data_IF_298021576159
#
_entry.id   IF_298021576159
#
_cell.length_a   1.000
_cell.length_b   1.000
_cell.length_c   1.000
_cell.angle_alpha   90.00
_cell.angle_beta   90.00
_cell.angle_gamma   90.00
#
_symmetry.space_group_name_H-M   'P 1'
#
loop_
_entity.id
_entity.type
_entity.pdbx_description
1 polymer ?
#
# COMPACT_ATOMS: atom_id res chain seq x y z
N UNK A 1 -8.74 -7.17 -23.16
CA UNK A 1 -7.47 -7.26 -24.34
C UNK A 1 -7.74 -7.58 -25.26
N UNK A 2 -7.12 -6.60 -26.64
CA UNK A 2 -7.29 -6.58 -28.01
C UNK A 2 -7.40 -7.79 -28.83
N UNK A 3 -7.83 -8.60 -29.09
CA UNK A 3 -7.61 -9.88 -30.43
C UNK A 3 -6.94 -9.67 -31.51
N UNK A 4 -8.04 -7.94 -32.22
CA UNK A 4 -7.12 -8.09 -33.22
C UNK A 4 -5.84 -7.50 -33.27
N UNK A 5 -5.65 -6.25 -32.43
CA UNK A 5 -3.87 -6.69 -32.12
C UNK A 5 -3.11 -7.99 -31.75
N UNK A 6 -3.54 -8.85 -31.33
CA UNK A 6 -2.99 -10.05 -31.21
C UNK A 6 -3.32 -11.05 -32.82
N UNK A 7 -3.85 -10.93 -33.57
CA UNK A 7 -4.19 -11.70 -34.30
C UNK A 7 -2.94 -11.57 -35.54
N UNK A 8 -2.17 -10.02 -35.82
CA UNK A 8 -1.08 -9.63 -36.56
C UNK A 8 0.01 -10.41 -36.30
N UNK A 9 1.00 -10.73 -37.32
CA UNK A 9 1.87 -11.58 -37.27
C UNK A 9 3.28 -10.32 -36.55
N UNK A 10 4.19 -11.29 -35.70
CA UNK A 10 5.17 -10.40 -35.18
C UNK A 10 5.98 -9.98 -36.16
N UNK A 11 5.96 -10.46 -37.29
CA UNK A 11 7.18 -10.00 -38.21
C UNK A 11 6.63 -8.32 -38.64
N UNK A 12 4.98 -8.41 -38.84
CA UNK A 12 4.42 -7.40 -39.40
C UNK A 12 4.45 -6.37 -38.21
N UNK A 13 4.41 -6.85 -37.10
CA UNK A 13 4.46 -5.55 -36.14
C UNK A 13 5.73 -4.82 -36.16
N UNK A 14 6.86 -5.84 -35.96
CA UNK A 14 8.08 -5.10 -35.94
C UNK A 14 8.42 -4.71 -37.51
N UNK A 15 8.00 -4.87 -38.72
CA UNK A 15 7.96 -3.63 -39.59
C UNK A 15 7.48 -2.68 -39.11
N UNK A 16 6.44 -2.44 -38.85
CA UNK A 16 5.26 -1.21 -38.59
C UNK A 16 6.45 -0.43 -37.42
N UNK A 17 6.73 -0.86 -36.59
CA UNK A 17 7.60 -0.80 -35.48
C UNK A 17 9.12 0.08 -35.84
N UNK A 18 9.19 -0.03 -37.55
CA UNK A 18 10.38 0.40 -37.65
C UNK A 18 10.10 2.20 -38.54
N UNK A 19 8.60 1.83 -38.39
CA UNK A 19 8.19 3.35 -39.47
C UNK A 19 8.30 4.68 -37.75
N UNK A 20 8.33 5.82 -38.20
CA UNK A 20 8.48 6.84 -37.53
C UNK A 20 6.80 7.20 -37.00
N UNK A 21 5.96 6.50 -37.63
CA UNK A 21 4.38 7.12 -37.35
C UNK A 21 4.22 6.14 -35.88
N UNK A 22 4.99 4.98 -35.99
CA UNK A 22 4.32 4.10 -34.57
C UNK A 22 5.68 3.95 -33.73
N UNK A 23 7.26 5.26 -34.06
CA UNK A 23 7.36 4.89 -32.88
C UNK A 23 6.67 5.66 -31.26
N UNK A 24 5.81 6.68 -30.99
CA UNK A 24 5.50 6.79 -29.98
C UNK A 24 4.41 5.98 -29.41
N UNK A 25 4.31 4.50 -29.78
CA UNK A 25 3.18 3.45 -29.49
C UNK A 25 4.11 2.16 -29.71
N UNK A 26 5.50 2.26 -29.60
CA UNK A 26 6.63 1.48 -29.34
C UNK A 26 6.47 0.44 -27.81
N UNK A 27 6.15 1.61 -27.16
CA UNK A 27 6.31 0.70 -25.51
C UNK A 27 4.86 0.11 -25.30
N UNK A 28 3.75 0.62 -25.69
CA UNK A 28 1.89 0.11 -25.27
C UNK A 28 2.60 -1.28 -26.14
N UNK A 29 2.69 -1.21 -27.80
CA UNK A 29 2.70 -2.46 -28.82
C UNK A 29 3.32 -3.34 -27.96
N UNK A 30 4.31 -3.57 -27.26
CA UNK A 30 5.23 -4.70 -26.94
C UNK A 30 4.54 -4.98 -25.63
N UNK A 31 4.21 -3.98 -24.39
CA UNK A 31 3.34 -4.19 -23.58
C UNK A 31 1.89 -5.04 -24.04
N UNK A 32 1.45 -4.69 -24.55
CA UNK A 32 0.50 -5.10 -25.09
C UNK A 32 0.45 -6.88 -25.58
N UNK A 33 1.40 -6.71 -26.64
CA UNK A 33 2.24 -8.07 -27.35
C UNK A 33 2.35 -9.18 -26.33
N UNK A 34 2.92 -8.65 -25.08
CA UNK A 34 3.52 -9.75 -24.41
C UNK A 34 2.36 -10.50 -23.99
N UNK A 35 1.16 -9.98 -24.00
CA UNK A 35 0.13 -10.69 -22.66
C UNK A 35 -0.30 -11.54 -23.97
N UNK A 36 0.17 -12.02 -25.32
CA UNK A 36 -0.36 -12.58 -26.69
C UNK A 36 -0.90 -13.96 -25.77
N UNK A 37 0.05 -14.89 -25.50
CA UNK A 37 -0.32 -16.40 -25.31
C UNK A 37 -1.40 -16.32 -24.04
N UNK A 38 -1.26 -15.33 -23.37
CA UNK A 38 -2.79 -15.26 -22.24
C UNK A 38 -4.14 -15.16 -22.83
N UNK A 39 -4.14 -14.05 -23.82
CA UNK A 39 -4.97 -13.89 -24.84
C UNK A 39 -5.99 -14.69 -24.72
N UNK A 40 -7.03 -14.90 -24.74
CA UNK A 40 -8.14 -16.11 -25.31
C UNK A 40 -8.65 -15.31 -26.38
N UNK A 41 -9.71 -16.93 -27.22
CA UNK A 41 -10.82 -16.28 -28.25
C UNK A 41 -11.54 -15.55 -28.20
N UNK A 42 -12.15 -14.79 -29.02
CA UNK A 42 -13.54 -13.31 -28.30
C UNK A 42 -14.68 -14.02 -28.35
N UNK A 43 -15.06 -15.33 -28.14
CA UNK A 43 -16.03 -15.82 -27.36
C UNK A 43 -15.77 -16.22 -25.97
N UNK A 44 -14.83 -16.56 -25.46
CA UNK A 44 -13.97 -16.86 -24.57
C UNK A 44 -13.78 -15.55 -23.54
N UNK A 45 -13.18 -14.53 -24.23
CA UNK A 45 -12.85 -13.18 -23.71
C UNK A 45 -14.38 -12.37 -23.20
N UNK A 46 -15.73 -12.83 -24.28
CA UNK A 46 -16.46 -12.33 -23.96
C UNK A 46 -17.42 -12.95 -22.85
N UNK A 47 -16.93 -14.39 -22.41
CA UNK A 47 -17.43 -15.34 -21.72
C UNK A 47 -17.21 -14.52 -20.41
N UNK A 48 -15.60 -14.16 -19.87
CA UNK A 48 -14.23 -13.92 -19.03
C UNK A 48 -14.91 -12.44 -18.77
N UNK A 49 -15.35 -11.57 -19.51
CA UNK A 49 -15.62 -9.98 -19.01
C UNK A 49 -17.18 -10.43 -18.37
N UNK A 50 -17.95 -10.97 -18.50
CA UNK A 50 -18.86 -11.57 -18.40
C UNK A 50 -19.45 -12.17 -16.89
N UNK A 51 -18.10 -12.76 -16.20
CA UNK A 51 -18.11 -13.28 -15.41
C UNK A 51 -17.49 -12.13 -14.77
N UNK A 52 -16.39 -11.39 -14.84
CA UNK A 52 -15.38 -10.59 -14.62
C UNK A 52 -16.33 -9.67 -13.18
N UNK A 53 -17.89 -9.46 -13.67
CA UNK A 53 -18.66 -8.70 -12.66
C UNK A 53 -19.41 -9.80 -11.73
N UNK A 54 -19.17 -10.61 -11.85
CA UNK A 54 -19.81 -11.67 -10.56
C UNK A 54 -18.26 -11.99 -10.13
N UNK A 55 -17.03 -11.66 -10.75
CA UNK A 55 -16.00 -11.82 -9.99
C UNK A 55 -15.90 -10.71 -8.81
N UNK A 56 -16.08 -9.61 -8.97
CA UNK A 56 -16.15 -8.41 -7.85
C UNK A 56 -16.91 -8.31 -7.19
N UNK A 57 -18.05 -9.29 -6.90
CA UNK A 57 -18.87 -9.36 -6.02
C UNK A 57 -18.43 -9.41 -4.58
N UNK A 58 -16.83 -10.86 -4.43
CA UNK A 58 -16.45 -10.60 -3.45
C UNK A 58 -15.79 -9.77 -2.57
N UNK A 59 -14.96 -8.78 -3.55
CA UNK A 59 -14.61 -7.55 -2.77
C UNK A 59 -15.98 -6.56 -2.38
N UNK A 60 -16.85 -6.77 -3.03
CA UNK A 60 -17.95 -5.65 -2.68
C UNK A 60 -18.87 -5.95 -1.69
N UNK A 61 -18.73 -7.24 -1.84
CA UNK A 61 -19.72 -7.75 -0.14
C UNK A 61 -19.00 -7.61 0.90
N UNK A 62 -17.75 -7.83 1.15
CA UNK A 62 -16.45 -7.84 2.28
C UNK A 62 -16.61 -6.19 2.52
N UNK A 63 -16.60 -4.99 1.72
CA UNK A 63 -16.69 -3.91 1.58
C UNK A 63 -17.72 -3.32 1.95
N UNK A 64 -19.21 -3.44 1.49
CA UNK A 64 -20.46 -3.36 2.51
C UNK A 64 -20.47 -3.63 3.89
N UNK A 65 -19.94 -5.00 4.52
CA UNK A 65 -19.75 -5.92 5.38
C UNK A 65 -18.82 -4.61 6.29
N UNK A 66 -17.64 -4.76 5.68
CA UNK A 66 -17.02 -3.80 6.96
C UNK A 66 -17.07 -2.44 6.92
N UNK A 67 -17.40 -1.53 6.11
CA UNK A 67 -17.66 -0.45 6.27
C UNK A 67 -19.22 0.05 6.86
N UNK A 68 -20.16 -0.84 6.86
CA UNK A 68 -21.93 -0.71 6.82
C UNK A 68 -22.09 -1.86 7.65
N UNK A 69 -21.84 -2.79 7.59
CA UNK A 69 -23.11 -3.84 8.08
C UNK A 69 -21.98 -4.20 10.19
N UNK A 70 -20.75 -4.04 9.73
CA UNK A 70 -20.15 -4.40 11.15
C UNK A 70 -19.95 -2.65 12.14
N UNK A 71 -20.52 -3.57 13.26
CA UNK A 71 -20.98 -2.63 14.80
C UNK A 71 -19.85 -2.99 15.38
N UNK A 72 -18.82 -2.48 15.80
CA UNK A 72 -17.66 -1.93 16.74
C UNK A 72 -17.55 -1.54 17.87
N UNK A 73 -18.98 -1.65 18.23
CA UNK A 73 -19.98 -0.98 19.73
C UNK A 73 -19.24 0.89 19.80
N UNK A 74 -18.98 0.75 21.29
CA UNK A 74 -18.28 1.89 22.03
C UNK A 74 -17.36 1.87 23.09
N UNK A 75 -16.46 2.81 22.84
CA UNK A 75 -14.70 2.86 23.54
C UNK A 75 -15.33 4.47 24.60
N UNK A 76 -15.11 4.25 25.84
CA UNK A 76 -15.42 5.39 26.82
C UNK A 76 -16.45 6.35 26.44
N UNK A 77 -17.92 5.68 25.80
CA UNK A 77 -18.48 6.14 24.99
C UNK A 77 -18.71 7.25 24.22
N UNK A 78 -17.85 6.58 23.26
CA UNK A 78 -17.76 6.92 22.05
C UNK A 78 -17.68 5.73 20.63
N UNK A 79 -18.37 5.91 19.69
CA UNK A 79 -18.53 5.06 18.43
C UNK A 79 -17.25 4.76 18.22
N UNK A 80 -16.89 3.25 18.24
CA UNK A 80 -16.02 2.48 17.63
C UNK A 80 -15.97 2.53 15.96
N UNK A 81 -15.56 3.13 15.35
CA UNK A 81 -15.54 2.40 13.64
C UNK A 81 -13.94 2.23 13.29
N UNK A 82 -13.63 2.70 12.07
CA UNK A 82 -12.45 2.31 11.00
C UNK A 82 -11.50 3.69 11.63
N UNK A 83 -12.38 4.85 11.41
CA UNK A 83 -11.74 6.71 11.61
C UNK A 83 -11.71 6.54 13.48
N UNK A 84 -12.18 6.38 13.92
CA UNK A 84 -12.00 6.50 15.32
C UNK A 84 -10.99 5.24 15.85
N UNK A 85 -11.04 4.16 15.40
CA UNK A 85 -9.96 3.47 15.55
C UNK A 85 -8.62 3.90 15.94
N UNK A 86 -7.89 3.96 14.64
CA UNK A 86 -6.67 5.51 14.66
C UNK A 86 -6.46 5.96 16.16
N UNK A 87 -7.45 6.93 16.47
CA UNK A 87 -7.42 7.98 17.97
C UNK A 87 -7.27 6.78 19.23
N UNK A 88 -8.07 5.84 19.14
CA UNK A 88 -8.14 4.91 20.29
C UNK A 88 -7.02 4.08 20.37
N UNK A 89 -6.39 3.55 19.39
CA UNK A 89 -4.85 2.59 19.37
C UNK A 89 -3.86 3.40 19.13
N UNK A 90 -3.73 4.77 18.95
CA UNK A 90 -2.52 5.22 19.64
C UNK A 90 -2.66 6.40 20.98
N UNK A 91 -3.92 6.16 21.55
CA UNK A 91 -3.97 6.60 23.26
C UNK A 91 -2.71 5.95 23.60
N UNK A 92 -2.27 7.18 24.27
CA UNK A 92 -1.50 6.97 25.74
C UNK A 92 -1.45 6.06 26.82
N UNK A 93 -3.21 6.00 27.10
CA UNK A 93 -3.76 5.12 28.46
C UNK A 93 -3.87 3.72 27.41
N UNK A 94 -2.94 3.02 28.28
CA UNK A 94 -3.10 1.60 28.04
C UNK A 94 -4.44 0.88 27.54
N UNK A 95 -5.41 1.50 28.76
CA UNK A 95 -6.82 0.81 29.52
C UNK A 95 -7.71 1.13 27.64
N UNK A 96 -7.86 2.26 27.08
CA UNK A 96 -7.85 2.96 26.47
C UNK A 96 -7.60 1.46 24.71
N UNK A 97 -6.46 1.70 24.66
CA UNK A 97 -5.87 0.61 23.49
C UNK A 97 -6.52 -0.29 23.68
N UNK A 98 -6.38 -1.40 24.85
CA UNK A 98 -6.45 -2.62 25.13
C UNK A 98 -8.58 -2.34 25.01
N UNK A 99 -8.92 -1.73 25.53
CA UNK A 99 -10.62 -1.86 25.18
C UNK A 99 -10.92 -1.65 23.46
N UNK A 100 -10.39 -0.96 23.24
CA UNK A 100 -10.77 -0.60 21.64
C UNK A 100 -10.06 -2.30 20.90
N UNK A 101 -9.27 -2.61 21.61
CA UNK A 101 -8.38 -3.07 20.26
C UNK A 101 -9.15 -4.82 20.54
N UNK A 102 -9.51 -4.92 21.18
CA UNK A 102 -10.59 -6.06 22.00
C UNK A 102 -12.14 -6.12 21.46
N UNK A 103 -12.75 -4.88 21.19
CA UNK A 103 -13.97 -4.46 20.97
C UNK A 103 -13.68 -4.80 19.21
N UNK A 104 -12.94 -4.19 18.55
CA UNK A 104 -12.50 -4.38 17.59
C UNK A 104 -12.35 -5.96 16.89
N UNK A 105 -11.82 -6.72 17.48
CA UNK A 105 -11.17 -7.74 16.99
C UNK A 105 -12.51 -8.88 17.39
N UNK A 106 -13.41 -8.75 18.00
CA UNK A 106 -14.52 -9.45 18.61
C UNK A 106 -15.75 -9.19 17.76
N UNK A 107 -15.55 -8.20 16.73
CA UNK A 107 -16.11 -7.91 15.98
C UNK A 107 -16.60 -8.38 14.68
N UNK A 108 -14.90 -8.41 14.04
CA UNK A 108 -14.43 -9.82 13.39
C UNK A 108 -14.45 -11.21 13.71
N UNK A 109 -13.96 -11.58 14.51
CA UNK A 109 -14.43 -13.03 15.17
C UNK A 109 -16.01 -13.40 14.84
N UNK A 110 -16.80 -12.89 15.61
CA UNK A 110 -18.26 -12.74 15.42
C UNK A 110 -19.38 -13.37 13.92
N UNK A 111 -18.08 -12.32 13.03
CA UNK A 111 -18.54 -12.88 11.32
C UNK A 111 -17.61 -13.19 11.07
N UNK A 112 -16.15 -14.29 11.25
CA UNK A 112 -15.34 -14.74 10.62
C UNK A 112 -15.65 -15.77 9.57
N UNK A 113 -16.80 -16.52 10.18
CA UNK A 113 -17.06 -17.51 8.86
C UNK A 113 -17.39 -16.61 7.29
N UNK A 114 -18.32 -15.43 7.34
CA UNK A 114 -18.83 -14.76 6.16
C UNK A 114 -17.79 -14.38 5.76
N UNK A 115 -16.58 -13.73 5.97
CA UNK A 115 -15.79 -13.23 6.21
C UNK A 115 -14.75 -14.04 5.18
N UNK A 116 -14.25 -15.04 6.01
CA UNK A 116 -13.25 -15.92 5.55
C UNK A 116 -14.40 -16.58 4.00
N UNK A 117 -15.67 -16.57 3.73
CA UNK A 117 -16.06 -17.67 2.81
C UNK A 117 -16.32 -16.40 1.67
N UNK A 118 -16.21 -15.49 2.15
CA UNK A 118 -15.77 -13.69 1.07
C UNK A 118 -14.51 -14.12 0.27
N UNK A 119 -13.24 -14.29 1.31
CA UNK A 119 -12.05 -14.00 1.06
C UNK A 119 -11.81 -15.72 0.25
N UNK A 120 -11.74 -16.80 0.54
CA UNK A 120 -11.74 -18.54 -0.13
C UNK A 120 -12.30 -17.77 -1.48
N UNK A 121 -13.43 -17.41 -1.77
CA UNK A 121 -14.00 -17.00 -3.08
C UNK A 121 -13.72 -16.04 -3.62
N UNK A 122 -12.75 -15.25 -3.62
CA UNK A 122 -11.53 -14.05 -3.77
C UNK A 122 -10.53 -14.84 -4.55
N UNK A 123 -9.67 -15.48 -3.92
CA UNK A 123 -8.82 -16.63 -4.02
C UNK A 123 -9.08 -17.78 -5.25
N UNK A 124 -9.93 -18.49 -5.11
CA UNK A 124 -10.89 -19.38 -6.17
C UNK A 124 -11.18 -18.76 -7.21
N UNK A 125 -11.34 -17.43 -7.53
CA UNK A 125 -11.35 -16.63 -8.53
C UNK A 125 -10.24 -16.07 -9.20
N UNK A 126 -9.68 -16.01 -8.39
CA UNK A 126 -7.77 -16.13 -8.95
C UNK A 126 -7.09 -16.84 -9.92
N UNK A 127 -7.09 -17.92 -9.33
CA UNK A 127 -7.13 -19.31 -9.56
C UNK A 127 -7.71 -19.63 -10.98
N UNK A 128 -8.93 -19.59 -10.40
CA UNK A 128 -10.08 -19.45 -12.42
C UNK A 128 -9.04 -18.82 -13.21
N UNK A 129 -8.77 -17.42 -12.93
CA UNK A 129 -8.74 -16.36 -13.97
C UNK A 129 -7.24 -16.82 -14.58
N UNK A 130 -6.53 -17.53 -13.45
CA UNK A 130 -5.51 -17.99 -13.76
C UNK A 130 -5.52 -18.83 -14.55
N UNK A 131 -5.64 -19.85 -14.31
CA UNK A 131 -5.86 -21.61 -15.31
C UNK A 131 -6.43 -20.93 -16.45
N UNK A 132 -8.00 -20.14 -16.12
CA UNK A 132 -8.75 -20.10 -17.72
C UNK A 132 -7.54 -19.43 -18.55
N UNK A 133 -6.27 -18.67 -18.17
CA UNK A 133 -5.80 -17.71 -18.97
C UNK A 133 -4.20 -18.84 -19.40
N UNK A 134 -3.81 -19.58 -19.03
CA UNK A 134 -3.00 -20.45 -19.15
C UNK A 134 -1.86 -20.12 -18.71
N UNK A 135 -2.08 -19.55 -17.02
CA UNK A 135 -0.89 -19.58 -16.26
C UNK A 135 -0.76 -20.33 -15.41
N UNK A 136 0.32 -20.60 -14.68
CA UNK A 136 0.89 -21.84 -14.15
C UNK A 136 0.35 -21.45 -12.16
N UNK A 137 0.37 -20.32 -11.96
CA UNK A 137 0.14 -19.92 -10.67
C UNK A 137 -0.84 -18.03 -10.93
N UNK A 138 -1.66 -18.30 -9.98
CA UNK A 138 -1.97 -16.59 -9.53
C UNK A 138 -1.22 -15.94 -8.90
N UNK A 139 -0.24 -16.32 -8.71
CA UNK A 139 1.43 -15.23 -8.57
C UNK A 139 1.32 -14.65 -9.98
N UNK A 140 1.78 -15.56 -10.66
CA UNK A 140 2.26 -15.85 -12.41
C UNK A 140 1.32 -14.53 -12.88
N UNK A 141 0.25 -14.91 -13.12
CA UNK A 141 -0.97 -14.00 -13.85
C UNK A 141 -0.78 -12.64 -12.92
N UNK A 142 -0.66 -12.23 -11.78
CA UNK A 142 -0.28 -10.65 -10.72
C UNK A 142 0.52 -10.27 -11.39
N UNK A 143 1.92 -11.24 -11.42
CA UNK A 143 3.01 -10.27 -11.44
C UNK A 143 3.36 -9.85 -13.30
N UNK A 144 2.96 -10.82 -14.42
CA UNK A 144 3.43 -10.56 -15.44
C UNK A 144 2.44 -9.53 -16.38
N UNK A 145 1.89 -8.97 -15.83
CA UNK A 145 1.16 -6.89 -16.36
C UNK A 145 2.24 -6.11 -16.50
N UNK A 146 2.79 -6.74 -15.42
CA UNK A 146 4.03 -5.40 -14.51
C UNK A 146 5.47 -6.13 -15.54
N UNK A 147 5.69 -6.77 -15.73
CA UNK A 147 6.74 -7.87 -16.31
C UNK A 147 7.77 -7.87 -14.85
N UNK A 148 7.19 -8.55 -13.78
CA UNK A 148 8.28 -8.79 -12.71
C UNK A 148 8.21 -10.28 -12.61
N UNK A 149 9.26 -10.73 -12.29
CA UNK A 149 9.66 -12.04 -12.34
C UNK A 149 9.08 -12.35 -10.81
N UNK A 150 8.58 -13.99 -10.95
CA UNK A 150 8.45 -13.94 -9.51
C UNK A 150 8.99 -14.22 -8.09
N UNK A 151 10.77 -14.51 -8.86
CA UNK A 151 11.70 -14.41 -7.70
C UNK A 151 12.05 -13.02 -7.36
N UNK A 152 11.52 -11.86 -7.54
CA UNK A 152 11.31 -10.76 -6.68
C UNK A 152 10.73 -10.59 -6.06
N UNK A 153 9.50 -11.24 -6.07
CA UNK A 153 8.34 -11.24 -4.70
C UNK A 153 8.67 -12.20 -3.79
N UNK A 154 9.63 -13.55 -3.97
CA UNK A 154 10.47 -14.44 -2.87
C UNK A 154 10.94 -14.20 -2.66
N UNK A 155 12.30 -13.64 -3.33
CA UNK A 155 13.13 -12.88 -2.53
C UNK A 155 12.76 -11.28 -1.83
N UNK A 156 11.91 -11.03 -1.90
CA UNK A 156 11.50 -10.02 -1.30
C UNK A 156 11.23 -10.31 0.25
N UNK A 157 10.66 -11.96 -0.06
CA UNK A 157 10.12 -12.51 1.75
C UNK A 157 11.40 -12.93 2.28
N UNK A 158 12.45 -13.26 1.32
CA UNK A 158 13.55 -13.89 2.42
C UNK A 158 14.34 -12.89 2.36
N UNK A 159 14.37 -11.91 1.91
CA UNK A 159 15.50 -10.86 2.54
C UNK A 159 14.89 -10.14 3.78
N UNK A 160 13.82 -10.35 3.68
CA UNK A 160 12.80 -9.52 5.20
C UNK A 160 12.82 -10.35 6.37
N UNK A 161 12.91 -12.02 6.22
CA UNK A 161 12.89 -12.91 7.18
C UNK A 161 14.63 -12.67 7.60
N UNK A 162 15.80 -12.63 6.49
CA UNK A 162 17.00 -12.43 6.95
C UNK A 162 16.95 -10.90 8.01
N UNK A 163 16.64 -10.16 7.85
CA UNK A 163 16.00 -8.94 8.55
C UNK A 163 15.23 -8.83 9.87
N UNK A 164 14.83 -10.32 9.92
CA UNK A 164 13.82 -10.52 11.52
C UNK A 164 15.00 -10.14 12.71
N UNK A 165 16.33 -10.74 12.50
CA UNK A 165 16.90 -10.17 14.08
C UNK A 165 16.81 -8.14 14.47
N UNK A 166 16.49 -7.80 12.97
CA UNK A 166 16.77 -6.01 13.17
C UNK A 166 15.42 -5.40 13.32
N UNK A 167 14.25 -6.40 13.10
CA UNK A 167 13.36 -6.23 13.28
C UNK A 167 12.44 -6.63 14.74
N UNK A 168 13.10 -7.51 15.36
CA UNK A 168 13.35 -8.15 16.93
C UNK A 168 13.73 -7.05 17.69
N UNK A 169 14.67 -6.31 17.10
CA UNK A 169 15.48 -5.72 18.00
C UNK A 169 14.60 -4.29 18.19
N UNK A 170 14.18 -3.76 17.00
CA UNK A 170 13.32 -2.65 17.20
C UNK A 170 12.13 -2.93 18.48
N UNK A 171 11.44 -3.89 18.14
CA UNK A 171 10.47 -4.32 19.16
C UNK A 171 10.55 -4.31 20.78
N UNK A 172 11.82 -4.69 20.58
CA UNK A 172 12.23 -4.72 22.10
C UNK A 172 13.11 -3.48 22.47
N UNK A 173 13.34 -2.72 21.64
CA UNK A 173 13.51 -1.24 22.32
C UNK A 173 12.47 -0.53 22.12
N UNK A 174 11.38 -0.54 21.57
CA UNK A 174 9.88 -0.26 21.95
C UNK A 174 9.13 -0.81 23.56
N UNK A 175 9.54 -2.33 23.16
CA UNK A 175 9.32 -2.26 24.85
C UNK A 175 9.58 -1.62 26.16
N UNK A 176 10.75 -1.94 25.83
CA UNK A 176 12.13 -0.81 26.88
C UNK A 176 11.28 0.78 27.02
N UNK A 177 11.35 1.14 25.63
CA UNK A 177 10.87 2.74 25.92
C UNK A 177 9.72 2.93 26.26
N UNK A 178 8.70 2.04 26.09
CA UNK A 178 7.01 2.13 27.23
C UNK A 178 7.45 1.88 28.14
N UNK A 179 8.33 0.69 29.17
CA UNK A 179 8.70 0.74 30.63
C UNK A 179 8.37 -0.77 30.71
N UNK A 180 7.88 -1.69 29.39
CA UNK A 180 7.37 -2.63 29.36
C UNK A 180 8.03 -4.01 29.14
N UNK A 181 8.27 -5.19 29.89
CA UNK A 181 8.35 -6.57 30.00
C UNK A 181 8.94 -6.80 28.35
N UNK A 182 7.06 -7.38 28.28
CA UNK A 182 6.57 -7.71 26.65
C UNK A 182 5.67 -6.33 26.25
N UNK A 183 5.62 -6.51 24.64
CA UNK A 183 4.26 -5.50 24.59
C UNK A 183 3.12 -6.31 23.69
N UNK A 184 2.33 -5.74 24.22
CA UNK A 184 0.70 -6.51 24.03
C UNK A 184 0.52 -6.07 22.44
N UNK A 185 -0.24 -6.81 21.39
CA UNK A 185 -0.26 -6.42 19.94
C UNK A 185 -0.78 -4.74 19.80
N UNK A 186 -1.05 -4.09 20.55
CA UNK A 186 -1.79 -2.67 20.72
C UNK A 186 -0.90 -2.03 21.19
N UNK A 187 0.27 -2.48 21.55
CA UNK A 187 1.40 -1.19 22.04
C UNK A 187 2.06 -1.01 20.78
N UNK A 188 2.20 -2.06 19.79
CA UNK A 188 2.60 -1.53 18.34
C UNK A 188 2.37 -0.37 17.87
N UNK A 189 1.41 0.48 18.09
CA UNK A 189 0.88 2.04 17.51
C UNK A 189 1.33 3.08 18.39
N UNK A 190 1.42 2.67 19.58
CA UNK A 190 1.93 4.17 20.28
C UNK A 190 2.85 4.47 19.91
N UNK A 191 3.26 6.09 20.08
CA UNK A 191 4.47 6.70 19.83
C UNK A 191 5.38 6.17 20.95
N UNK A 192 6.38 5.87 20.39
CA UNK A 192 8.00 5.51 21.49
C UNK A 192 8.08 6.74 21.90
N UNK A 193 8.42 8.04 21.25
CA UNK A 193 8.91 9.34 21.90
C UNK A 193 7.75 10.35 21.70
N UNK A 194 7.59 10.93 22.42
CA UNK A 194 6.33 12.06 22.42
C UNK A 194 7.00 12.52 21.16
N UNK A 195 5.77 13.83 20.43
CA UNK A 195 5.79 14.06 19.50
C UNK A 195 6.73 15.82 19.73
N UNK A 196 7.69 15.90 19.09
CA UNK A 196 8.53 17.13 19.83
C UNK A 196 8.55 17.45 18.37
N UNK A 197 8.82 19.07 18.07
CA UNK A 197 8.47 19.99 16.70
C UNK A 197 7.61 20.85 16.89
N UNK A 198 8.30 21.70 15.95
CA UNK A 198 8.05 23.44 16.05
C UNK A 198 6.40 22.67 14.99
N UNK A 199 5.45 23.65 15.37
CA UNK A 199 4.39 23.62 14.20
C UNK A 199 4.93 23.97 12.92
N UNK A 200 3.99 23.63 11.67
CA UNK A 200 4.11 24.15 10.78
C UNK A 200 3.31 24.57 9.72
N UNK A 201 2.76 25.97 9.55
CA UNK A 201 1.96 26.43 8.44
C UNK A 201 2.40 25.46 6.99
N UNK A 202 1.27 25.82 6.32
CA UNK A 202 1.42 25.15 5.15
C UNK A 202 2.70 26.17 4.12
N UNK A 203 2.97 27.26 4.73
CA UNK A 203 3.51 27.66 3.47
C UNK A 203 5.65 27.71 4.33
N UNK A 204 5.48 27.22 5.32
CA UNK A 204 6.95 26.84 5.96
C UNK A 204 6.96 25.54 5.80
N UNK A 205 6.01 24.51 5.56
CA UNK A 205 6.16 23.24 4.85
C UNK A 205 6.87 23.29 3.74
N UNK A 206 6.63 23.81 2.63
CA UNK A 206 6.84 24.37 1.67
C UNK A 206 8.23 24.73 1.00
N UNK A 207 8.70 25.78 1.94
CA UNK A 207 9.89 26.05 2.66
C UNK A 207 10.71 24.77 2.78
N UNK A 208 10.47 24.44 3.68
CA UNK A 208 11.27 23.04 4.11
C UNK A 208 11.42 21.81 2.98
N UNK A 209 9.83 21.87 2.48
CA UNK A 209 10.21 20.67 1.42
C UNK A 209 11.03 21.26 -0.04
N UNK A 210 11.30 22.86 -0.02
CA UNK A 210 12.34 23.20 -0.91
C UNK A 210 13.88 22.76 -0.61
N UNK A 211 13.88 22.84 0.32
CA UNK A 211 14.97 22.74 0.76
C UNK A 211 15.72 21.03 0.80
N UNK A 212 15.01 20.45 1.41
CA UNK A 212 15.01 19.30 1.59
C UNK A 212 15.05 18.46 -0.13
N UNK A 213 14.67 18.81 -1.24
CA UNK A 213 14.51 18.04 -2.14
C UNK A 213 15.94 19.15 -3.52
N UNK A 214 16.92 19.70 -3.05
CA UNK A 214 17.81 20.16 -3.60
C UNK A 214 18.66 19.74 -4.36
N UNK A 215 19.12 18.39 -3.93
CA UNK A 215 19.65 17.42 -4.08
C UNK A 215 18.78 16.67 -5.21
N UNK A 216 17.95 17.05 -5.83
CA UNK A 216 16.98 16.82 -7.30
C UNK A 216 17.35 17.82 -8.19
N UNK A 217 17.87 18.57 -7.66
CA UNK A 217 18.33 19.60 -8.90
C UNK A 217 17.23 21.29 -8.53
N UNK A 218 17.69 22.08 -9.28
CA UNK A 218 16.59 23.30 -9.10
C UNK A 218 15.40 23.34 -9.66
N UNK A 219 15.62 22.68 -11.18
CA UNK A 219 14.31 22.81 -12.19
C UNK A 219 12.92 21.79 -10.96
N UNK A 220 13.64 21.02 -10.61
CA UNK A 220 12.49 19.96 -9.53
C UNK A 220 11.90 20.70 -8.44
N UNK A 221 13.23 20.88 -7.68
CA UNK A 221 12.36 22.21 -6.86
C UNK A 221 11.65 23.07 -7.22
N UNK A 222 12.13 23.86 -8.09
CA UNK A 222 10.89 25.14 -8.65
C UNK A 222 10.11 24.79 -9.00
N UNK A 223 9.45 23.45 -10.31
CA UNK A 223 8.62 23.12 -10.26
C UNK A 223 7.12 22.60 -9.59
N UNK A 224 8.30 21.76 -8.64
CA UNK A 224 7.37 21.19 -7.32
C UNK A 224 6.55 22.05 -6.09
N UNK A 225 7.80 23.15 -6.05
CA UNK A 225 6.97 24.11 -4.84
C UNK A 225 6.49 25.34 -5.69
N UNK A 226 6.27 25.58 -7.23
CA UNK A 226 5.27 26.71 -7.64
C UNK A 226 4.43 25.18 -7.79
N UNK A 227 4.16 24.05 -8.12
CA UNK A 227 2.81 23.23 -8.10
C UNK A 227 2.07 23.80 -6.54
N UNK A 228 3.21 23.08 -5.79
CA UNK A 228 2.56 23.48 -4.28
C UNK A 228 1.58 24.78 -3.58
N UNK A 229 2.39 25.70 -4.71
CA UNK A 229 1.75 27.13 -4.35
C UNK A 229 1.05 27.62 -5.04
N UNK A 230 1.91 28.28 -6.33
CA UNK A 230 1.16 29.46 -7.10
C UNK A 230 0.52 28.58 -8.42
N UNK A 231 0.37 27.64 -8.55
CA UNK A 231 0.00 26.91 -9.74
C UNK A 231 -1.17 26.46 -9.18
N UNK A 232 -1.30 25.64 -8.11
CA UNK A 232 -1.96 25.53 -6.82
C UNK A 232 -3.06 24.13 -7.36
N UNK A 233 -1.25 23.39 -7.49
CA UNK A 233 -2.23 21.89 -7.39
C UNK A 233 -2.62 21.29 -6.39
N UNK A 234 -2.54 21.99 -5.33
CA UNK A 234 -2.79 21.52 -3.97
C UNK A 234 -4.31 21.79 -3.59
N UNK A 235 -5.14 20.86 -3.15
CA UNK A 235 -6.19 21.16 -2.49
C UNK A 235 -5.90 20.79 -1.36
N UNK A 236 -5.61 22.06 -0.31
CA UNK A 236 -5.14 21.67 1.46
C UNK A 236 -5.90 21.53 2.23
N UNK A 237 -6.69 22.27 2.45
CA UNK A 237 -7.36 21.69 3.74
C UNK A 237 -8.84 20.68 3.92
N UNK A 238 -8.92 20.21 5.46
CA UNK A 238 -10.10 19.25 5.16
C UNK A 238 -11.70 20.53 5.32
N UNK A 239 -12.32 19.91 4.21
CA UNK A 239 -13.57 20.65 4.67
C UNK A 239 -15.06 19.47 4.68
N UNK A 240 -16.30 20.35 4.70
CA UNK A 240 -17.39 19.32 4.50
C UNK A 240 -17.62 18.32 3.78
N UNK A 241 -17.56 17.08 3.17
CA UNK A 241 -17.96 16.24 2.39
C UNK A 241 -16.82 16.04 1.73
N UNK A 242 -15.09 16.49 1.64
CA UNK A 242 -14.04 15.85 1.25
C UNK A 242 -13.79 14.68 1.74
N UNK A 243 -13.07 14.23 1.10
CA UNK A 243 -12.68 12.70 1.23
C UNK A 243 -11.35 12.64 2.55
N UNK A 244 -11.09 12.30 3.14
CA UNK A 244 -10.22 12.01 4.29
C UNK A 244 -8.50 11.11 3.45
N UNK A 245 -7.83 11.15 4.09
CA UNK A 245 -6.19 11.12 3.67
C UNK A 245 -5.79 11.58 2.71
N UNK A 246 -4.97 11.69 1.58
CA UNK A 246 -4.01 12.29 0.79
C UNK A 246 -4.24 11.61 -0.70
N UNK A 247 -3.51 12.06 -1.94
CA UNK A 247 -3.92 11.37 -3.10
C UNK A 247 -3.14 12.46 -3.69
N UNK A 248 -1.93 12.15 -5.14
CA UNK A 248 -1.96 12.85 -6.55
C UNK A 248 -2.39 11.99 -7.53
N UNK A 249 -3.01 12.96 -8.44
CA UNK A 249 -3.94 12.18 -9.78
C UNK A 249 -3.20 13.36 -10.46
N UNK A 250 -2.35 12.62 -11.92
CA UNK A 250 -1.52 12.82 -13.14
C UNK A 250 -2.38 13.14 -14.07
N UNK A 251 -2.25 14.01 -14.92
CA UNK A 251 -2.72 13.53 -16.40
C UNK A 251 -1.97 13.84 -17.30
N UNK A 252 -2.13 13.72 -18.92
CA UNK A 252 -0.76 13.76 -19.96
C UNK A 252 -0.95 15.08 -20.07
N UNK A 253 -2.50 15.92 -20.18
CA UNK A 253 -2.24 17.12 -20.73
C UNK A 253 -2.52 18.75 -20.11
N UNK A 254 -2.30 18.15 -18.66
CA UNK A 254 -2.26 19.12 -17.09
C UNK A 254 -1.77 19.05 -16.40
N UNK A 255 -1.95 19.80 -15.34
CA UNK A 255 -0.82 19.37 -14.32
C UNK A 255 -1.28 18.51 -13.30
N UNK A 256 -0.64 17.93 -12.32
CA UNK A 256 -0.73 16.85 -10.99
C UNK A 256 -2.13 17.84 -10.05
N UNK A 257 -2.54 16.96 -9.55
CA UNK A 257 -3.29 16.97 -8.40
C UNK A 257 -3.43 16.22 -7.22
N UNK A 258 -3.38 17.10 -6.30
CA UNK A 258 -3.38 16.77 -4.83
C UNK A 258 -4.51 16.88 -4.28
N UNK A 259 -5.07 15.96 -3.04
CA UNK A 259 -5.79 16.52 -2.39
C UNK A 259 -5.45 15.93 -1.03
N UNK A 260 -4.88 16.15 -0.11
CA UNK A 260 -4.29 16.69 1.60
C UNK A 260 -5.53 17.22 2.29
N UNK A 261 -5.55 16.49 3.53
CA UNK A 261 -6.00 17.27 4.46
C UNK A 261 -4.85 17.85 5.67
N UNK A 262 -4.48 18.71 5.07
CA UNK A 262 -3.38 19.35 6.04
C UNK A 262 -3.67 20.12 7.39
N UNK A 263 -2.59 19.31 8.33
CA UNK A 263 -3.00 20.02 9.59
C UNK A 263 -1.68 21.09 9.91
N UNK A 264 -1.75 22.02 10.48
CA UNK A 264 -0.52 23.40 10.68
C UNK A 264 0.47 22.40 12.11
N UNK A 265 -0.35 21.87 12.90
CA UNK A 265 -0.07 20.99 14.15
C UNK A 265 0.90 19.70 13.82
N UNK A 266 0.95 19.34 12.74
CA UNK A 266 1.69 17.61 12.72
C UNK A 266 2.40 17.97 11.74
N UNK A 267 3.79 17.30 12.14
CA UNK A 267 4.67 17.08 11.50
C UNK A 267 4.76 16.19 10.15
N UNK A 268 3.28 15.00 10.28
CA UNK A 268 3.01 13.74 9.20
C UNK A 268 2.64 14.89 8.14
N UNK A 269 1.83 16.03 7.97
CA UNK A 269 1.20 16.81 7.40
C UNK A 269 2.46 16.99 6.26
N UNK A 270 3.58 17.36 6.70
CA UNK A 270 4.94 17.98 5.85
C UNK A 270 5.27 16.64 5.41
N UNK A 271 5.03 15.65 5.76
CA UNK A 271 5.74 14.24 5.02
C UNK A 271 4.53 14.06 3.97
N UNK A 272 3.54 13.59 4.58
CA UNK A 272 2.24 13.49 3.82
C UNK A 272 2.32 14.36 1.99
N UNK A 273 2.76 15.87 2.14
CA UNK A 273 2.48 16.90 1.09
C UNK A 273 3.76 16.36 0.01
N UNK A 274 5.23 16.13 0.73
CA UNK A 274 6.07 15.38 0.07
C UNK A 274 6.18 14.04 -0.88
N UNK A 275 5.66 13.26 -0.15
CA UNK A 275 5.18 12.02 -0.79
C UNK A 275 4.00 12.64 -1.56
N UNK A 276 3.00 12.97 -1.75
CA UNK A 276 2.20 13.16 -2.95
C UNK A 276 3.04 14.18 -3.81
N UNK A 277 3.86 15.25 -3.46
CA UNK A 277 4.88 16.01 -4.43
C UNK A 277 5.51 14.95 -4.85
N UNK A 278 5.90 13.71 -4.81
CA UNK A 278 6.85 12.83 -5.39
C UNK A 278 6.12 12.21 -5.77
N UNK A 279 4.59 11.92 -6.09
CA UNK A 279 3.95 11.29 -6.91
C UNK A 279 3.79 12.42 -7.80
N UNK A 280 3.35 13.20 -7.79
CA UNK A 280 3.30 14.37 -8.50
C UNK A 280 4.09 14.90 -9.81
N UNK A 281 5.28 15.29 -9.12
CA UNK A 281 6.28 15.13 -10.28
C UNK A 281 6.71 13.82 -10.89
N UNK A 282 6.61 12.63 -10.06
CA UNK A 282 6.40 11.56 -11.21
C UNK A 282 6.21 11.56 -12.81
N UNK A 283 4.37 12.19 -11.79
CA UNK A 283 3.55 11.76 -13.24
C UNK A 283 3.28 12.74 -14.28
N UNK A 284 4.14 14.39 -13.72
CA UNK A 284 4.68 15.71 -14.74
C UNK A 284 6.22 15.17 -15.46
N UNK A 285 7.04 14.59 -15.07
CA UNK A 285 8.11 14.61 -15.40
C UNK A 285 7.82 13.41 -16.48
N UNK A 286 6.55 12.53 -16.22
CA UNK A 286 6.52 11.15 -16.96
C UNK A 286 5.76 11.80 -18.35
N UNK A 287 4.25 12.26 -17.94
CA UNK A 287 3.73 13.32 -19.07
C UNK A 287 4.26 13.82 -20.12
N UNK A 288 5.53 14.30 -19.83
CA UNK A 288 6.86 15.49 -20.71
C UNK A 288 7.55 14.59 -21.11
N UNK A 289 8.16 13.86 -21.15
CA UNK A 289 8.97 13.31 -21.76
C UNK A 289 8.46 11.47 -22.47
N UNK A 290 7.25 11.17 -22.31
CA UNK A 290 7.12 10.48 -23.17
C UNK A 290 5.64 10.36 -24.10
N UNK A 291 4.90 9.60 -24.84
CA UNK A 291 4.25 10.02 -25.91
C UNK A 291 2.94 9.73 -24.99
N UNK A 292 2.20 10.15 -25.23
CA UNK A 292 0.55 9.22 -24.89
C UNK A 292 0.19 8.31 -24.11
N UNK A 293 0.54 7.31 -25.27
CA UNK A 293 0.47 5.64 -24.84
C UNK A 293 1.31 5.26 -23.65
N UNK A 294 2.41 5.72 -23.63
CA UNK A 294 3.33 5.25 -22.95
C UNK A 294 3.96 6.04 -21.49
N UNK A 295 2.79 6.90 -21.04
CA UNK A 295 3.23 7.95 -20.30
C UNK A 295 2.98 7.59 -18.72
N UNK A 296 2.15 6.56 -18.92
CA UNK A 296 1.24 5.89 -17.62
C UNK A 296 2.75 5.03 -17.13
N UNK A 297 3.05 4.90 -16.28
CA UNK A 297 3.67 3.90 -14.82
C UNK A 297 2.62 3.20 -13.93
N UNK A 298 3.40 1.84 -13.66
CA UNK A 298 2.90 1.06 -13.14
C UNK A 298 2.89 1.74 -11.51
N UNK A 299 2.03 0.60 -10.20
CA UNK A 299 2.01 1.00 -9.09
C UNK A 299 3.30 0.90 -8.62
N UNK A 300 4.37 0.05 -9.36
CA UNK A 300 5.34 -0.88 -8.93
C UNK A 300 6.46 0.12 -8.64
N UNK A 301 6.36 1.15 -9.85
CA UNK A 301 7.30 2.36 -9.75
C UNK A 301 7.14 4.08 -8.99
N UNK A 302 5.43 3.56 -9.00
CA UNK A 302 5.34 4.85 -8.11
C UNK A 302 5.22 5.18 -6.90
N UNK A 303 5.48 3.93 -5.75
CA UNK A 303 5.67 5.11 -5.00
C UNK A 303 7.71 4.44 -4.40
N UNK A 304 8.17 4.63 -5.36
CA UNK A 304 9.54 5.00 -5.56
C UNK A 304 10.05 6.28 -5.44
N UNK A 305 9.46 7.12 -6.31
CA UNK A 305 9.14 8.93 -6.09
C UNK A 305 8.39 9.19 -4.91
N UNK A 306 7.48 9.10 -4.66
CA UNK A 306 6.94 9.39 -3.36
C UNK A 306 8.21 8.44 -2.01
N UNK A 307 8.39 7.95 -1.85
CA UNK A 307 9.23 7.72 -0.58
C UNK A 307 10.99 8.10 -1.09
N UNK A 308 11.04 8.30 -1.89
CA UNK A 308 12.67 9.18 -1.99
C UNK A 308 12.06 10.54 -1.50
N UNK A 309 11.21 11.12 -1.99
CA UNK A 309 11.00 12.51 -1.53
C UNK A 309 10.66 12.33 -0.11
N UNK A 310 10.10 11.52 0.89
CA UNK A 310 10.17 11.80 2.18
C UNK A 310 11.48 11.10 2.95
N UNK A 311 12.45 10.45 2.14
CA UNK A 311 13.52 10.06 2.93
C UNK A 311 14.38 11.32 2.69
N UNK A 312 14.44 12.29 1.41
CA UNK A 312 15.08 13.46 1.60
C UNK A 312 14.99 14.37 2.45
N UNK A 313 13.10 14.52 2.76
CA UNK A 313 12.81 15.37 3.82
C UNK A 313 13.57 14.74 5.18
N UNK A 314 13.19 13.02 5.77
CA UNK A 314 13.93 12.97 6.85
C UNK A 314 15.09 13.28 7.19
N UNK A 315 16.00 13.27 6.05
CA UNK A 315 17.42 13.78 5.73
C UNK A 315 17.95 15.16 6.15
N UNK A 316 17.46 16.23 5.42
CA UNK A 316 17.32 17.23 5.75
C UNK A 316 16.71 17.48 7.20
N UNK A 317 15.55 16.84 7.68
CA UNK A 317 14.88 17.20 9.06
C UNK A 317 16.37 16.80 9.86
N UNK A 318 16.55 16.04 9.85
CA UNK A 318 17.61 15.12 10.95
C UNK A 318 18.90 16.08 10.83
N UNK A 319 19.03 16.58 9.63
CA UNK A 319 20.86 17.23 9.68
C UNK A 319 20.66 18.87 10.18
N UNK A 320 19.31 19.44 10.34
CA UNK A 320 18.63 20.42 10.85
C UNK A 320 18.17 20.54 11.98
N UNK A 321 18.28 19.16 12.91
CA UNK A 321 17.25 19.48 14.66
C UNK A 321 18.62 19.80 15.68
N UNK A 322 18.10 21.06 16.19
CA UNK A 322 18.85 21.45 16.67
C UNK A 322 18.72 20.54 18.42
N UNK A 323 18.05 19.87 18.82
CA UNK A 323 17.60 18.77 19.88
C UNK A 323 17.73 17.23 19.68
N UNK A 324 18.01 17.00 20.93
CA UNK A 324 17.92 14.84 20.58
C UNK A 324 16.86 14.04 20.55
N UNK A 325 16.28 15.08 21.31
CA UNK A 325 14.56 14.98 21.16
C UNK A 325 14.02 14.68 20.10
N UNK A 326 14.52 16.29 19.08
CA UNK A 326 13.17 15.99 17.49
C UNK A 326 14.51 15.33 16.61
N UNK A 327 15.56 14.75 16.72
CA UNK A 327 16.42 13.62 15.98
C UNK A 327 16.10 12.32 16.50
N UNK A 328 15.42 11.90 17.82
CA UNK A 328 14.85 10.65 17.86
C UNK A 328 13.68 10.54 17.90
N UNK A 329 12.57 11.62 17.69
CA UNK A 329 11.20 11.30 17.11
C UNK A 329 11.18 11.33 15.54
N UNK A 330 12.10 11.54 14.65
CA UNK A 330 12.21 12.09 13.35
C UNK A 330 12.72 10.36 13.36
N UNK A 331 13.87 10.55 13.55
CA UNK A 331 14.63 8.53 13.85
C UNK A 331 13.00 7.61 14.12
N UNK A 332 12.95 7.82 14.96
CA UNK A 332 11.32 6.74 15.51
C UNK A 332 10.30 7.07 14.32
N UNK A 333 10.30 7.80 13.96
CA UNK A 333 8.58 8.07 12.50
C UNK A 333 9.52 7.13 11.23
N UNK A 334 10.55 7.47 11.24
CA UNK A 334 11.48 6.53 10.17
C UNK A 334 11.29 5.10 10.25
N UNK A 335 11.77 4.65 11.43
CA UNK A 335 11.56 3.45 11.85
C UNK A 335 10.24 3.32 11.62
N UNK A 336 9.05 3.62 11.88
CA UNK A 336 7.82 2.95 12.27
C UNK A 336 6.90 3.24 10.65
N UNK A 337 7.80 4.09 10.06
CA UNK A 337 7.21 3.90 8.56
C UNK A 337 7.88 2.88 8.01
N UNK A 338 9.28 2.52 8.03
CA UNK A 338 9.82 1.05 7.37
C UNK A 338 9.07 -0.36 7.97
N UNK A 339 8.83 -0.13 9.07
CA UNK A 339 8.01 -1.39 9.76
C UNK A 339 6.63 -1.42 9.08
N UNK A 340 5.67 -0.15 8.89
CA UNK A 340 4.82 -0.49 8.69
C UNK A 340 4.57 -0.16 6.71
N UNK A 341 5.84 0.11 6.62
CA UNK A 341 5.22 -0.12 4.50
C UNK A 341 6.52 -0.98 4.34
N UNK A 342 7.69 -1.38 4.72
CA UNK A 342 8.28 -2.76 4.43
C UNK A 342 8.06 -3.92 5.03
N UNK A 343 8.09 -4.38 6.24
CA UNK A 343 7.90 -5.63 7.07
C UNK A 343 6.57 -5.98 7.10
N UNK A 344 5.58 -4.80 7.63
CA UNK A 344 3.82 -5.26 7.21
C UNK A 344 3.49 -5.51 5.91
N UNK A 345 3.83 -4.57 5.19
CA UNK A 345 3.30 -5.86 3.42
C UNK A 345 4.02 -6.41 3.24
N UNK A 346 5.36 -6.58 3.14
CA UNK A 346 6.13 -7.85 2.80
C UNK A 346 5.15 -9.06 4.02
N UNK A 347 4.72 -9.04 5.14
CA UNK A 347 3.82 -10.28 5.51
C UNK A 347 2.35 -10.52 5.46
N UNK A 348 2.02 -9.47 4.48
CA UNK A 348 0.63 -9.73 4.21
C UNK A 348 1.05 -10.11 3.10
N UNK A 349 2.27 -10.25 1.81
CA UNK A 349 2.15 -10.35 0.61
C UNK A 349 2.89 -11.99 1.07
N UNK A 350 3.36 -12.51 2.05
CA UNK A 350 3.73 -13.71 2.38
C UNK A 350 2.42 -14.60 3.07
N UNK A 351 1.48 -13.79 3.37
CA UNK A 351 -0.16 -14.45 3.34
C UNK A 351 -0.58 -14.58 2.65
N UNK A 352 -0.72 -13.80 1.45
CA UNK A 352 -1.20 -14.26 0.09
C UNK A 352 -0.78 -15.37 -0.31
N UNK A 353 0.60 -15.26 -0.45
CA UNK A 353 1.11 -16.47 -1.13
C UNK A 353 1.26 -17.55 -0.43
N UNK A 354 0.71 -17.98 1.06
CA UNK A 354 0.64 -18.99 1.25
C UNK A 354 -0.34 -19.39 1.37
N UNK A 355 -1.82 -18.47 1.33
CA UNK A 355 -2.95 -18.89 0.92
C UNK A 355 -3.04 -19.64 -0.77
N UNK A 356 -2.84 -18.58 -1.33
CA UNK A 356 -2.73 -18.58 -2.51
C UNK A 356 -2.24 -20.39 -3.07
N UNK A 357 -1.20 -20.66 -2.72
CA UNK A 357 -0.19 -21.97 -2.97
C UNK A 357 -1.11 -23.35 -2.20
N UNK A 358 -1.98 -22.74 -1.00
CA UNK A 358 -2.39 -24.17 -0.56
C UNK A 358 -3.99 -24.05 -1.35
N UNK A 359 -4.81 -23.20 -1.50
CA UNK A 359 -5.76 -23.59 -2.47
C UNK A 359 -5.50 -24.06 -4.02
N UNK A 360 -4.34 -23.79 -4.71
CA UNK A 360 -3.84 -24.36 -5.79
C UNK A 360 -3.39 -25.61 -5.59
N UNK A 361 -3.01 -25.80 -4.84
CA UNK A 361 -2.56 -27.79 -4.27
C UNK A 361 -3.81 -28.48 -3.76
N UNK A 362 -5.08 -27.33 -4.20
CA UNK A 362 -6.33 -28.62 -4.07
C UNK A 362 -6.68 -29.00 -2.46
N UNK A 363 -6.33 -28.33 -1.71
CA UNK A 363 -6.47 -28.05 -0.16
C UNK A 363 -7.45 -26.96 0.30
N UNK A 364 -8.33 -27.41 1.17
CA UNK A 364 -9.04 -26.61 1.84
C UNK A 364 -8.89 -25.15 2.49
N UNK A 365 -8.86 -23.95 1.91
CA UNK A 365 -8.25 -23.04 2.82
C UNK A 365 -10.11 -22.43 3.54
N UNK A 366 -9.90 -22.53 4.80
CA UNK A 366 -11.06 -21.78 5.50
C UNK A 366 -10.46 -20.79 6.60
N UNK A 367 -11.46 -20.67 7.77
CA UNK A 367 -11.46 -20.02 8.78
C UNK A 367 -10.00 -20.49 9.75
N UNK A 368 -10.22 -21.76 10.12
CA UNK A 368 -9.34 -22.38 10.61
C UNK A 368 -7.73 -22.16 10.06
N UNK A 369 -7.56 -22.38 8.67
CA UNK A 369 -6.35 -22.41 7.93
C UNK A 369 -6.04 -21.03 7.78
N UNK A 370 -6.70 -19.76 7.72
CA UNK A 370 -6.61 -18.82 7.63
C UNK A 370 -5.72 -17.90 8.91
N UNK A 371 -6.74 -17.92 9.96
CA UNK A 371 -6.13 -17.75 11.37
C UNK A 371 -5.00 -18.39 11.58
N UNK A 372 -4.85 -19.61 11.50
CA UNK A 372 -3.98 -20.30 11.88
C UNK A 372 -2.29 -19.74 11.30
N UNK A 373 -2.02 -19.65 10.26
CA UNK A 373 -1.31 -19.21 8.68
C UNK A 373 -0.68 -17.80 9.21
N UNK A 374 -1.87 -17.05 9.35
CA UNK A 374 -1.85 -15.66 9.85
C UNK A 374 -1.33 -15.16 11.03
N UNK A 375 -1.72 -16.60 12.35
CA UNK A 375 -0.99 -16.65 13.86
C UNK A 375 0.67 -16.60 13.62
N UNK A 376 1.19 -17.86 12.92
CA UNK A 376 2.21 -17.67 12.70
C UNK A 376 2.62 -16.94 11.90
N UNK A 377 2.23 -16.49 11.19
CA UNK A 377 3.26 -15.09 10.65
C UNK A 377 3.65 -13.88 11.39
N UNK A 378 2.54 -13.65 12.45
CA UNK A 378 2.49 -12.61 13.07
C UNK A 378 3.77 -12.84 14.34
N UNK A 379 3.11 -14.33 15.04
CA UNK A 379 4.50 -14.85 15.90
C UNK A 379 5.90 -14.78 15.14
N UNK A 380 6.20 -14.68 13.82
CA UNK A 380 7.67 -14.91 13.32
C UNK A 380 7.94 -13.32 12.92
N UNK A 381 6.88 -12.39 12.69
CA UNK A 381 7.64 -11.12 12.50
C UNK A 381 7.59 -10.09 13.57
N UNK A 382 6.50 -10.50 14.25
CA UNK A 382 6.88 -9.82 15.78
C UNK A 382 7.87 -9.95 16.65
N UNK A 383 8.09 -11.82 16.53
CA UNK A 383 9.72 -12.09 17.42
C UNK A 383 8.48 -12.36 18.80
N UNK A 384 9.40 -12.87 19.67
CA UNK A 384 9.59 -12.90 21.00
C UNK A 384 9.02 -11.92 22.60
N UNK A 385 8.80 -10.89 21.94
CA UNK A 385 8.95 -9.57 22.24
C UNK A 385 7.42 -9.14 22.46
N UNK A 386 6.19 -9.73 21.81
CA UNK A 386 5.27 -9.62 22.07
C UNK A 386 4.41 -10.13 22.21
N UNK A 387 2.90 -10.42 22.73
CA UNK A 387 1.75 -11.68 22.94
C UNK A 387 0.84 -11.02 22.44
N UNK A 388 0.47 -12.01 21.93
CA UNK A 388 -0.89 -11.76 20.85
C UNK A 388 -2.23 -12.42 21.36
N UNK A 389 -3.30 -11.47 21.68
CA UNK A 389 -4.68 -11.94 21.81
C UNK A 389 -5.45 -13.46 21.03
N UNK A 390 -5.93 -13.95 21.76
CA UNK A 390 -6.19 -15.10 20.98
C UNK A 390 -6.94 -14.29 19.79
N UNK A 391 -7.53 -13.35 19.41
CA UNK A 391 -8.34 -13.02 18.02
C UNK A 391 -7.07 -12.21 17.24
N UNK A 392 -6.05 -11.84 17.67
CA UNK A 392 -5.13 -11.05 17.35
C UNK A 392 -4.54 -11.51 15.26
N UNK A 393 -5.52 -12.98 15.15
CA UNK A 393 -5.27 -13.61 13.96
C UNK A 393 -6.15 -13.05 12.89
N UNK A 394 -7.01 -12.62 13.94
CA UNK A 394 -8.53 -12.09 12.53
C UNK A 394 -7.94 -10.92 11.74
N UNK A 395 -6.90 -10.12 11.99
CA UNK A 395 -6.16 -9.09 11.34
C UNK A 395 -6.23 -9.69 10.10
N UNK A 396 -6.03 -10.70 9.20
CA UNK A 396 -5.48 -11.54 8.15
C UNK A 396 -6.56 -11.60 7.46
N UNK A 397 -7.83 -11.53 7.95
CA UNK A 397 -9.47 -11.51 7.13
C UNK A 397 -9.98 -9.79 7.53
N UNK A 398 -9.42 -8.89 8.02
CA UNK A 398 -9.59 -7.60 7.69
C UNK A 398 -9.53 -6.91 6.81
N UNK A 399 -8.06 -7.16 5.91
CA UNK A 399 -7.33 -6.29 5.17
C UNK A 399 -8.14 -6.36 3.52
N UNK A 400 -8.26 -4.87 3.43
CA UNK A 400 -9.34 -5.54 1.52
C UNK A 400 -8.71 -5.88 0.96
N UNK A 401 -6.96 -5.32 0.75
CA UNK A 401 -6.03 -5.46 -0.74
C UNK A 401 -6.32 -6.77 -0.97
N UNK A 402 -6.53 -7.93 0.18
CA UNK A 402 -6.43 -9.33 -0.24
C UNK A 402 -7.32 -9.63 -1.28
N UNK A 403 -8.29 -8.79 -1.69
CA UNK A 403 -8.87 -9.17 -2.58
C UNK A 403 -8.58 -8.13 -4.02
N UNK A 404 -7.77 -8.08 -3.81
CA UNK A 404 -6.58 -7.46 -4.98
C UNK A 404 -5.05 -8.35 -5.18
N UNK A 405 -5.19 -9.51 -5.47
CA UNK A 405 -4.69 -10.31 -5.13
C UNK A 405 -2.84 -10.22 -5.49
N UNK A 406 -2.11 -10.45 -4.57
CA UNK A 406 -0.64 -9.43 -5.06
C UNK A 406 -0.13 -8.61 -5.18
N UNK A 407 -1.05 -7.37 -4.50
CA UNK A 407 -0.92 -6.07 -4.70
C UNK A 407 -0.14 -5.54 -3.83
N UNK A 408 0.05 -5.92 -2.43
CA UNK A 408 0.78 -5.24 -1.43
C UNK A 408 2.25 -5.15 -1.10
N UNK A 409 3.07 -6.40 -1.92
CA UNK A 409 4.26 -6.36 -2.17
C UNK A 409 4.90 -5.10 -2.85
N UNK A 410 4.68 -4.58 -3.48
CA UNK A 410 4.28 -3.24 -4.16
C UNK A 410 5.01 -2.11 -3.38
N UNK A 411 4.49 -2.14 -1.96
CA UNK A 411 4.46 -1.14 -1.51
C UNK A 411 5.87 -1.39 -0.29
N UNK A 412 6.65 -2.30 -0.78
CA UNK A 412 7.66 -2.61 0.09
C UNK A 412 8.91 -2.27 -1.62
N UNK A 413 8.77 -1.88 -2.28
CA UNK A 413 9.30 -1.45 -3.37
C UNK A 413 9.98 0.52 -2.80
#
# INVERSE_FOLDING_TARGET
MDPELMSISDEKIEEWLKEERFQPYTVYIRKARRMKDHVLSDKEERIMSLYGANAEGYHQAFMDIDNIDLDFGEVRGEKLTHSTWTKFIHSTDESVREEAYKAFYKTYEKNQHIIARLYEGSVKNDIFSSKARGYNSSLERALFPDNVPEEVYTNLISSVHDAFPSLHRYYALRAKLLGKDKLKHWDVYVPMVPAVGAKHTYEEAVAIIREAVKPLGEDYSNILCSGLTTERWVDRYENKGKRSGAFSAGCFTGNPYILTNFEDDVINSVFTLIHEGGHSMHSYFSARNNPFPSYNYTIFEAEVASTFNENLLARYLLDHSESKEEKAFIIAQQLDNIVATFFRQTMFAEFELLVHQEAESGRPINVTFFRKTYRQLLENYFGPQLEFEENSDMEGLRIPHFYRAFYVYKYAT
#
